data_IF_371666617719
#
_entry.id   IF_371666617719
#
_cell.length_a   1.000
_cell.length_b   1.000
_cell.length_c   1.000
_cell.angle_alpha   90.00
_cell.angle_beta   90.00
_cell.angle_gamma   90.00
#
_symmetry.space_group_name_H-M   'P 1'
#
loop_
_entity.id
_entity.type
_entity.pdbx_description
1 polymer ?
#
# COMPACT_ATOMS: atom_id res chain seq x y z
N UNK A 1 -14.04 9.96 -3.93
CA UNK A 1 -13.07 11.09 -3.00
C UNK A 1 -14.19 11.94 -3.27
N UNK A 2 -14.47 12.33 -2.14
CA UNK A 2 -15.22 13.65 -1.70
C UNK A 2 -13.98 14.85 -2.12
N UNK A 3 -14.90 15.62 -2.88
CA UNK A 3 -13.47 16.97 -3.14
C UNK A 3 -13.63 18.23 -2.25
N UNK A 4 -14.11 18.03 -0.84
CA UNK A 4 -13.74 18.91 -0.06
C UNK A 4 -12.43 18.53 0.58
N UNK A 5 -11.81 17.45 0.12
CA UNK A 5 -10.15 17.33 1.06
C UNK A 5 -9.47 18.14 0.39
N UNK A 6 -9.74 18.61 -0.95
CA UNK A 6 -9.06 19.68 -1.97
C UNK A 6 -8.68 21.05 -0.89
N UNK A 7 -9.83 21.76 -0.17
CA UNK A 7 -9.54 22.55 0.67
C UNK A 7 -8.54 22.22 2.12
N UNK A 8 -7.96 21.03 2.21
CA UNK A 8 -7.76 20.69 3.77
C UNK A 8 -6.06 20.22 3.33
N UNK A 9 -5.75 20.42 1.87
CA UNK A 9 -4.49 20.59 1.49
C UNK A 9 -3.64 21.60 1.18
N UNK A 10 -4.34 22.66 1.86
CA UNK A 10 -3.54 24.39 1.45
C UNK A 10 -2.47 24.50 2.28
N UNK A 11 -2.77 24.13 4.16
CA UNK A 11 -2.10 24.76 4.55
C UNK A 11 -1.36 23.63 6.13
N UNK A 12 -2.53 22.83 6.21
CA UNK A 12 -1.93 21.74 7.35
C UNK A 12 -1.82 20.17 6.49
N UNK A 13 -0.75 20.02 6.94
CA UNK A 13 -0.11 18.68 6.85
C UNK A 13 -0.78 17.59 6.82
N UNK A 14 -1.84 17.83 8.52
CA UNK A 14 -2.35 16.34 9.14
C UNK A 14 -3.44 16.49 8.14
N UNK A 15 -4.29 17.62 7.54
CA UNK A 15 -5.73 17.27 6.59
C UNK A 15 -5.32 16.09 5.84
N UNK A 16 -4.27 15.77 5.37
CA UNK A 16 -3.69 14.33 4.13
C UNK A 16 -4.09 13.25 4.60
N UNK A 17 -4.62 12.93 6.04
CA UNK A 17 -4.69 11.93 6.35
C UNK A 17 -5.57 11.92 7.33
N UNK A 18 -6.71 12.46 7.15
CA UNK A 18 -8.38 12.80 7.18
C UNK A 18 -8.67 12.16 5.75
N UNK A 19 -10.24 11.62 6.31
CA UNK A 19 -11.09 11.03 5.34
C UNK A 19 -11.11 10.03 4.70
N UNK A 20 -10.08 9.29 5.28
CA UNK A 20 -9.20 8.00 4.94
C UNK A 20 -11.00 6.77 4.96
N UNK A 21 -11.31 5.68 4.11
CA UNK A 21 -12.51 5.37 4.03
C UNK A 21 -12.01 3.83 3.96
N UNK A 22 -12.67 2.96 4.21
CA UNK A 22 -12.77 1.59 4.54
C UNK A 22 -13.05 1.10 2.81
N UNK A 23 -12.44 -0.07 2.42
CA UNK A 23 -12.53 -0.73 1.22
C UNK A 23 -13.08 -2.06 1.39
N UNK A 24 -14.09 -2.28 0.93
CA UNK A 24 -14.57 -3.83 0.91
C UNK A 24 -13.22 -5.01 0.65
N UNK A 25 -13.09 -6.22 1.49
CA UNK A 25 -12.61 -7.13 0.93
C UNK A 25 -10.97 -6.93 1.44
N UNK A 26 -10.79 -5.53 1.93
CA UNK A 26 -9.71 -5.35 2.40
C UNK A 26 -9.13 -5.94 3.49
N UNK A 27 -7.97 -6.02 4.79
CA UNK A 27 -7.64 -6.70 5.48
C UNK A 27 -8.47 -5.29 6.69
N UNK A 28 -8.35 -5.63 8.01
CA UNK A 28 -9.43 -5.03 9.18
C UNK A 28 -8.15 -4.11 9.26
N UNK A 29 -8.16 -2.77 9.76
CA UNK A 29 -6.89 -1.92 9.94
C UNK A 29 -6.44 -1.10 8.86
N UNK A 30 -7.04 -1.34 7.91
CA UNK A 30 -6.79 -0.76 7.03
C UNK A 30 -7.33 0.23 6.52
N UNK A 31 -7.15 1.12 6.50
CA UNK A 31 -8.00 2.38 5.33
C UNK A 31 -7.29 3.47 4.46
N UNK A 32 -7.79 4.04 3.59
CA UNK A 32 -7.44 4.65 2.27
C UNK A 32 -8.21 5.76 1.67
N UNK A 33 -7.20 6.85 0.89
CA UNK A 33 -7.36 7.86 1.02
C UNK A 33 -6.75 8.31 -0.81
N UNK A 34 -7.41 8.37 -1.97
CA UNK A 34 -7.13 8.16 -3.30
C UNK A 34 -6.98 9.88 -3.41
N UNK A 35 -6.21 9.95 -4.99
CA UNK A 35 -6.39 10.80 -5.55
C UNK A 35 -7.69 11.48 -5.98
N UNK A 36 -7.85 12.71 -6.23
CA UNK A 36 -8.78 13.53 -6.61
C UNK A 36 -8.26 14.81 -7.34
N UNK A 37 -9.15 14.74 -8.35
CA UNK A 37 -9.92 13.77 -9.47
C UNK A 37 -8.98 13.32 -9.83
N UNK A 38 -9.76 11.35 -10.18
CA UNK A 38 -9.35 10.71 -10.10
C UNK A 38 -8.53 10.65 -11.52
N UNK A 39 -7.87 9.83 -12.07
CA UNK A 39 -7.43 9.35 -13.41
C UNK A 39 -7.78 7.76 -13.41
N UNK A 40 -9.04 7.61 -14.76
CA UNK A 40 -9.12 6.24 -14.47
C UNK A 40 -8.33 4.99 -15.30
N UNK A 41 -7.32 6.14 -16.15
CA UNK A 41 -6.51 4.93 -16.94
C UNK A 41 -4.91 5.24 -16.81
N UNK A 42 -4.87 5.76 -15.61
CA UNK A 42 -3.59 6.31 -15.65
C UNK A 42 -2.90 5.80 -13.75
N UNK A 43 -1.81 6.79 -13.63
CA UNK A 43 -1.17 5.95 -11.76
C UNK A 43 -2.05 6.51 -10.62
N UNK A 44 -2.62 5.77 -9.84
CA UNK A 44 -2.92 6.16 -8.44
C UNK A 44 -1.84 6.44 -7.46
N UNK A 45 -1.84 7.52 -6.78
CA UNK A 45 -1.73 7.93 -5.36
C UNK A 45 -2.56 7.44 -4.20
N UNK A 46 -2.14 6.62 -3.26
CA UNK A 46 -3.03 6.08 -2.46
C UNK A 46 -2.31 7.05 -1.32
N UNK A 47 -2.73 7.70 -0.19
CA UNK A 47 -2.53 7.64 1.29
C UNK A 47 -3.30 6.34 2.23
N UNK A 48 -2.16 5.71 2.82
CA UNK A 48 -2.81 4.72 3.23
C UNK A 48 -2.44 4.66 4.91
N UNK A 49 -3.56 4.36 5.84
CA UNK A 49 -3.23 4.17 6.88
C UNK A 49 -2.95 2.32 7.73
N UNK A 50 -2.62 1.93 8.22
CA UNK A 50 -2.29 0.50 8.89
C UNK A 50 -2.15 0.26 10.09
N UNK A 51 -2.83 -0.10 11.06
CA UNK A 51 -2.84 -0.64 12.37
C UNK A 51 -1.70 -1.37 12.37
N UNK A 52 -1.21 -1.28 13.61
CA UNK A 52 -0.08 -2.19 14.06
C UNK A 52 -0.91 -3.95 14.28
N UNK A 53 -0.22 -4.67 13.73
CA UNK A 53 -0.68 -6.14 13.76
C UNK A 53 -1.33 -6.82 12.22
N UNK A 54 -1.22 -5.80 11.49
CA UNK A 54 -2.14 -5.75 9.96
C UNK A 54 -1.47 -6.93 9.42
N UNK A 55 -1.56 -7.49 8.46
CA UNK A 55 -1.14 -8.34 7.72
C UNK A 55 -2.01 -8.46 6.37
N UNK A 56 -1.40 -8.52 5.13
CA UNK A 56 -1.29 -8.51 3.95
C UNK A 56 -0.78 -9.96 3.22
N UNK A 57 -1.86 -10.73 3.30
CA UNK A 57 -1.49 -12.19 2.49
C UNK A 57 -0.58 -12.03 1.24
N UNK A 58 0.24 -12.91 0.76
CA UNK A 58 0.56 -12.96 -0.60
C UNK A 58 -0.04 -12.63 -1.40
N UNK A 59 0.29 -11.74 -2.44
CA UNK A 59 -0.15 -10.93 -3.67
C UNK A 59 0.40 -10.44 -5.17
N UNK A 60 -0.07 -10.04 -5.71
CA UNK A 60 0.57 -9.34 -6.44
C UNK A 60 -0.11 -8.19 -7.49
N UNK A 61 0.39 -7.21 -7.56
CA UNK A 61 -0.34 -5.76 -8.54
C UNK A 61 -0.10 -5.81 -9.79
N UNK A 62 -1.25 -5.45 -10.91
CA UNK A 62 -0.74 -5.57 -12.65
C UNK A 62 -0.30 -4.38 -12.77
N UNK A 63 0.66 -3.42 -11.62
CA UNK A 63 1.61 -2.60 -12.50
C UNK A 63 2.51 -2.35 -11.53
N UNK A 64 3.76 -1.50 -11.62
CA UNK A 64 5.03 -1.44 -10.53
C UNK A 64 4.44 -0.22 -9.25
N UNK A 65 4.74 -0.98 -7.99
CA UNK A 65 4.56 0.41 -7.18
C UNK A 65 5.65 1.04 -6.28
N UNK A 66 5.42 1.77 -5.47
CA UNK A 66 6.47 2.62 -4.91
C UNK A 66 5.83 2.65 -3.80
N UNK A 67 6.39 2.38 -2.44
CA UNK A 67 6.00 2.85 -1.01
C UNK A 67 6.58 3.84 -0.56
N UNK A 68 6.37 4.94 0.02
CA UNK A 68 6.89 5.84 1.12
C UNK A 68 6.45 5.56 2.57
N UNK A 69 7.16 5.16 3.44
CA UNK A 69 7.00 5.15 4.98
C UNK A 69 7.06 6.42 5.51
N UNK A 70 6.19 6.98 5.82
CA UNK A 70 5.82 8.75 6.59
C UNK A 70 5.97 8.20 8.08
N UNK A 71 5.05 7.13 8.19
CA UNK A 71 5.44 7.31 9.70
C UNK A 71 5.09 5.17 9.82
N UNK A 72 5.87 4.55 11.17
CA UNK A 72 5.60 3.69 11.33
C UNK A 72 6.45 2.28 10.45
N UNK A 73 6.45 1.14 10.85
CA UNK A 73 7.72 0.72 10.22
C UNK A 73 6.81 -1.26 9.82
N UNK A 74 7.44 -1.29 8.44
CA UNK A 74 6.23 -2.49 8.08
C UNK A 74 7.24 -3.51 7.59
N UNK A 75 7.43 -4.60 7.03
CA UNK A 75 7.94 -5.31 6.47
C UNK A 75 7.47 -6.34 5.00
N UNK A 76 8.59 -6.87 4.23
CA UNK A 76 7.59 -7.00 2.90
C UNK A 76 8.90 -8.65 2.91
N UNK A 77 8.10 -9.59 2.71
CA UNK A 77 8.52 -10.87 1.88
C UNK A 77 8.02 -10.47 0.36
N UNK A 78 9.21 -11.29 -0.08
CA UNK A 78 9.05 -11.63 -1.88
C UNK A 78 8.98 -12.99 -1.61
N UNK A 79 7.89 -13.62 -2.43
CA UNK A 79 7.78 -15.16 -2.88
C UNK A 79 7.80 -15.81 -4.73
N UNK A 80 8.32 -16.72 -4.85
CA UNK A 80 8.19 -17.58 -5.91
C UNK A 80 7.22 -18.62 -6.06
N UNK A 81 6.60 -18.89 -6.96
CA UNK A 81 6.14 -19.94 -7.23
C UNK A 81 6.88 -21.16 -7.42
N UNK A 82 6.44 -22.52 -6.80
CA UNK A 82 6.83 -23.50 -7.23
C UNK A 82 5.85 -24.93 -6.96
N UNK A 83 5.98 -26.37 -6.93
CA UNK A 83 5.00 -27.09 -7.72
C UNK A 83 4.29 -27.21 -5.97
N UNK A 84 5.37 -26.85 -5.09
CA UNK A 84 4.57 -27.38 -3.70
C UNK A 84 3.21 -26.05 -3.15
N UNK A 85 3.80 -24.94 -3.88
CA UNK A 85 3.16 -23.50 -3.29
C UNK A 85 4.29 -22.30 -3.53
N UNK A 86 4.12 -21.70 -2.39
CA UNK A 86 4.75 -20.67 -2.45
C UNK A 86 5.93 -20.77 -1.57
N UNK A 87 7.23 -20.33 -2.01
CA UNK A 87 8.59 -20.14 -1.75
C UNK A 87 8.84 -18.88 -1.56
N UNK A 88 9.65 -18.64 -0.07
CA UNK A 88 10.07 -17.45 0.27
C UNK A 88 11.23 -16.92 -0.46
N UNK A 89 11.47 -15.81 -1.17
CA UNK A 89 12.16 -15.45 -2.29
C UNK A 89 13.63 -14.69 -1.71
N UNK A 90 14.56 -14.75 -0.92
CA UNK A 90 15.34 -13.53 -0.50
C UNK A 90 15.01 -13.65 0.86
N UNK A 91 15.41 -12.45 1.41
CA UNK A 91 15.31 -12.17 2.84
C UNK A 91 14.07 -11.02 3.04
N UNK A 92 13.62 -11.48 4.17
CA UNK A 92 12.18 -10.51 4.66
C UNK A 92 12.92 -9.17 4.78
N UNK A 93 12.07 -7.64 3.80
CA UNK A 93 12.92 -6.93 3.77
C UNK A 93 11.84 -5.97 4.87
N UNK A 94 12.82 -4.67 5.70
CA UNK A 94 12.33 -3.62 6.58
C UNK A 94 12.30 -2.31 6.00
N UNK A 95 10.87 -1.66 6.03
CA UNK A 95 11.17 -0.75 5.62
C UNK A 95 10.56 0.51 6.98
N UNK A 96 11.60 1.27 7.75
CA UNK A 96 11.49 2.46 8.61
C UNK A 96 10.47 3.67 8.01
N UNK A 97 10.45 4.51 8.85
CA UNK A 97 10.35 5.97 8.40
C UNK A 97 11.04 6.40 7.86
N UNK A 98 10.59 7.36 6.64
CA UNK A 98 11.41 7.75 5.51
C UNK A 98 11.97 6.72 4.77
N UNK A 99 11.74 5.86 4.34
CA UNK A 99 12.10 4.74 3.75
C UNK A 99 11.36 4.69 2.51
N UNK A 100 11.42 3.76 1.44
CA UNK A 100 10.62 4.01 0.35
C UNK A 100 11.23 2.41 -0.60
N UNK A 101 10.16 1.94 -0.91
CA UNK A 101 10.53 0.68 -1.32
C UNK A 101 9.34 0.51 -2.88
N UNK A 102 10.09 -0.19 -3.76
CA UNK A 102 9.70 -0.32 -5.32
C UNK A 102 9.57 -1.77 -5.31
N UNK A 103 8.30 -2.21 -5.83
CA UNK A 103 7.63 -3.91 -6.31
C UNK A 103 7.62 -3.85 -7.75
N UNK A 104 7.79 -4.41 -8.12
CA UNK A 104 7.89 -4.86 -9.84
C UNK A 104 6.28 -5.22 -10.18
N UNK A 105 5.57 -4.74 -11.21
CA UNK A 105 4.39 -5.51 -11.35
C UNK A 105 4.51 -6.84 -11.64
N UNK A 106 3.54 -7.53 -10.73
CA UNK A 106 3.41 -8.92 -11.01
C UNK A 106 4.33 -9.92 -10.05
N UNK A 107 5.03 -9.12 -9.34
CA UNK A 107 6.24 -9.57 -8.33
C UNK A 107 4.99 -10.22 -7.11
N UNK A 108 4.78 -11.67 -6.37
CA UNK A 108 4.40 -11.79 -5.26
C UNK A 108 5.30 -11.25 -4.21
N UNK A 109 4.22 -11.03 -3.47
CA UNK A 109 4.67 -10.52 -1.86
C UNK A 109 3.73 -10.53 -1.49
N UNK A 110 4.13 -10.77 0.10
CA UNK A 110 3.29 -10.05 1.12
C UNK A 110 3.75 -8.79 1.64
N UNK A 111 2.58 -8.05 3.04
CA UNK A 111 2.94 -6.71 3.60
C UNK A 111 2.33 -6.95 5.12
N UNK A 112 3.56 -6.96 6.00
CA UNK A 112 3.23 -7.01 7.50
C UNK A 112 3.59 -5.50 8.19
N UNK A 113 2.31 -5.15 8.94
CA UNK A 113 2.09 -3.76 9.75
C UNK A 113 2.62 -4.06 11.17
N UNK A 114 4.28 -3.55 11.20
CA UNK A 114 4.37 -3.89 12.71
C UNK A 114 4.24 -2.87 13.77
N UNK A 115 4.20 -1.67 13.33
CA UNK A 115 3.53 -0.32 13.91
C UNK A 115 2.58 0.03 13.32
N UNK A 116 1.36 1.22 13.66
CA UNK A 116 0.76 1.94 12.90
C UNK A 116 1.21 2.58 11.80
N UNK A 117 1.31 2.85 11.14
CA UNK A 117 1.92 2.78 9.23
C UNK A 117 1.18 3.89 8.43
N UNK A 118 1.59 4.77 8.26
CA UNK A 118 1.31 5.90 7.71
C UNK A 118 2.20 5.50 6.06
N UNK A 119 1.60 5.49 5.04
CA UNK A 119 2.35 5.19 3.97
C UNK A 119 1.79 6.31 2.58
N UNK A 120 2.67 6.55 1.63
CA UNK A 120 2.44 7.14 0.60
C UNK A 120 2.42 6.12 -0.59
N UNK A 121 1.50 5.55 -1.03
CA UNK A 121 1.43 4.49 -1.82
C UNK A 121 1.21 5.12 -3.47
N UNK A 122 2.46 4.39 -4.59
CA UNK A 122 2.10 5.11 -5.99
C UNK A 122 2.04 3.88 -7.08
N UNK A 123 0.66 3.99 -7.81
CA UNK A 123 0.95 2.23 -8.30
C UNK A 123 0.78 3.11 -10.02
N UNK A 124 1.48 2.71 -10.89
CA UNK A 124 1.73 3.14 -12.23
C UNK A 124 0.23 3.08 -13.28
N UNK A 125 -0.04 1.96 -12.69
CA UNK A 125 -1.66 1.83 -13.67
C UNK A 125 -2.60 1.81 -12.58
N UNK A 126 -4.09 1.58 -13.11
CA UNK A 126 -5.24 1.86 -12.16
C UNK A 126 -5.29 0.10 -11.12
N UNK A 127 -5.63 0.82 -10.32
CA UNK A 127 -4.80 -0.43 -8.96
C UNK A 127 -5.74 -1.78 -8.87
N UNK A 128 -4.98 -2.69 -8.84
CA UNK A 128 -5.79 -3.76 -8.77
C UNK A 128 -5.02 -4.67 -7.97
N UNK A 129 -5.15 -6.25 -7.80
CA UNK A 129 -4.53 -7.08 -6.83
C UNK A 129 -5.05 -8.52 -7.27
N UNK A 130 -4.08 -9.36 -7.16
CA UNK A 130 -4.23 -10.98 -7.20
C UNK A 130 -4.28 -11.40 -5.82
N UNK A 131 -5.10 -11.79 -5.37
CA UNK A 131 -4.49 -13.33 -4.23
C UNK A 131 -3.54 -14.12 -4.88
N UNK A 132 -2.44 -14.67 -4.12
CA UNK A 132 -1.55 -15.47 -4.72
C UNK A 132 -1.13 -16.87 -3.74
N UNK A 133 -1.68 -18.03 -3.63
CA UNK A 133 -1.15 -19.17 -3.11
C UNK A 133 -0.51 -20.02 -3.66
#
# INVERSE_FOLDING_TARGET
MPKDTDKELTSDTSAIWKNHVSVPDTPKGFTVRTTYPSNPDGADVMLERWEAGTEEPPHSHPGDDMTIVVEGRMSIQFYTKSTDGLVPDGQQIYLNKGDTGYIKAGRIHDAKYIEDCKLVYVHDKAFGFTAEI
#
